data_IF_007550515343
#
_entry.id   IF_007550515343
#
_cell.length_a   1.000
_cell.length_b   1.000
_cell.length_c   1.000
_cell.angle_alpha   90.00
_cell.angle_beta   90.00
_cell.angle_gamma   90.00
#
_symmetry.space_group_name_H-M   'P 1'
#
loop_
_entity.id
_entity.type
_entity.pdbx_description
1 polymer ?
#
# COMPACT_ATOMS: atom_id res chain seq x y z
N UNK A 1 10.83 -27.35 -2.63
CA UNK A 1 10.49 -27.61 -3.89
C UNK A 1 9.53 -27.19 -4.12
N UNK A 2 9.24 -26.04 -4.65
CA UNK A 2 8.08 -25.64 -5.50
C UNK A 2 7.59 -26.51 -6.87
N UNK A 3 6.97 -27.20 -7.16
CA UNK A 3 5.82 -27.96 -7.98
C UNK A 3 5.42 -27.31 -8.67
N UNK A 4 5.93 -26.97 -9.86
CA UNK A 4 4.72 -26.25 -11.39
C UNK A 4 3.40 -26.77 -10.98
N UNK A 5 2.20 -26.53 -11.17
CA UNK A 5 1.07 -27.91 -11.04
C UNK A 5 1.26 -28.57 -12.26
N UNK A 6 0.91 -29.77 -12.25
CA UNK A 6 0.80 -30.92 -13.48
C UNK A 6 -0.47 -30.26 -14.72
N UNK A 7 -1.22 -29.74 -13.49
CA UNK A 7 -2.99 -29.48 -15.03
C UNK A 7 -2.61 -28.32 -15.78
N UNK A 8 -2.85 -28.07 -16.91
CA UNK A 8 -2.83 -27.13 -17.56
C UNK A 8 -3.20 -25.86 -17.35
N UNK A 9 -4.80 -26.22 -16.73
CA UNK A 9 -4.96 -24.79 -15.84
C UNK A 9 -4.75 -24.18 -14.57
N UNK A 10 -3.89 -25.03 -13.95
CA UNK A 10 -3.02 -24.90 -12.84
C UNK A 10 -2.01 -24.13 -13.22
N UNK A 11 -1.29 -24.08 -14.59
CA UNK A 11 -0.04 -23.90 -14.80
C UNK A 11 -0.17 -22.67 -15.25
N UNK A 12 -1.13 -22.28 -15.85
CA UNK A 12 -1.94 -21.05 -16.70
C UNK A 12 -2.08 -19.62 -15.13
N UNK A 13 -2.86 -20.21 -14.10
CA UNK A 13 -3.29 -20.09 -13.25
C UNK A 13 -2.10 -19.51 -11.82
N UNK A 14 -0.64 -20.56 -12.03
CA UNK A 14 0.61 -20.13 -11.72
C UNK A 14 1.26 -18.47 -12.46
N UNK A 15 1.33 -18.46 -13.55
CA UNK A 15 2.09 -17.76 -14.35
C UNK A 15 0.76 -16.46 -14.45
N UNK A 16 -0.35 -16.25 -14.56
CA UNK A 16 -1.26 -15.03 -14.19
C UNK A 16 -0.78 -15.03 -12.87
N UNK A 17 -1.14 -15.41 -11.72
CA UNK A 17 -0.84 -14.95 -10.38
C UNK A 17 0.85 -14.17 -10.39
N UNK A 18 1.87 -15.07 -10.77
CA UNK A 18 3.09 -14.28 -10.68
C UNK A 18 3.15 -12.93 -11.01
N UNK A 19 2.50 -12.45 -12.26
CA UNK A 19 2.26 -11.17 -13.16
C UNK A 19 1.41 -10.28 -12.44
N UNK A 20 0.17 -10.44 -11.62
CA UNK A 20 -0.32 -10.03 -10.85
C UNK A 20 0.13 -9.76 -9.60
N UNK A 21 0.88 -10.62 -9.15
CA UNK A 21 1.41 -10.74 -7.57
C UNK A 21 2.82 -9.37 -8.18
N UNK A 22 4.05 -9.54 -8.93
CA UNK A 22 4.53 -8.45 -9.41
C UNK A 22 3.85 -6.87 -8.70
N UNK A 23 2.74 -6.76 -9.43
CA UNK A 23 2.42 -5.86 -10.23
C UNK A 23 2.02 -4.78 -9.04
N UNK A 24 0.61 -5.94 -8.38
CA UNK A 24 0.09 -5.54 -6.59
C UNK A 24 1.17 -5.38 -5.40
N UNK A 25 2.72 -6.27 -5.22
CA UNK A 25 3.73 -5.73 -4.95
C UNK A 25 4.38 -4.67 -4.97
N UNK A 26 4.15 -3.99 -6.37
CA UNK A 26 5.18 -2.58 -6.53
C UNK A 26 4.09 -1.71 -6.08
N UNK A 27 3.06 -1.28 -6.00
CA UNK A 27 2.13 -0.62 -5.51
C UNK A 27 1.73 -0.93 -4.04
N UNK A 28 1.76 -1.87 -3.53
CA UNK A 28 1.47 -1.92 -2.05
C UNK A 28 2.60 -1.23 -1.72
N UNK A 29 3.88 -1.46 -2.07
CA UNK A 29 4.83 -0.89 -1.02
C UNK A 29 5.50 0.39 -1.88
N UNK A 30 4.94 0.84 -2.35
CA UNK A 30 4.82 2.31 -2.73
C UNK A 30 3.38 3.23 -1.95
N UNK A 31 2.49 2.22 -1.45
CA UNK A 31 1.71 3.00 -0.98
C UNK A 31 2.25 3.43 0.72
N UNK A 32 3.12 2.05 0.64
CA UNK A 32 3.64 2.21 2.41
C UNK A 32 4.89 3.21 2.49
N UNK A 33 5.50 3.18 1.34
CA UNK A 33 6.76 4.18 1.22
C UNK A 33 5.67 5.62 2.01
N UNK A 34 4.93 6.30 0.86
CA UNK A 34 4.54 7.50 1.29
C UNK A 34 4.02 7.61 2.78
N UNK A 35 3.27 6.34 3.46
CA UNK A 35 3.01 6.27 4.90
C UNK A 35 3.95 6.52 5.68
N UNK A 36 5.28 5.76 5.39
CA UNK A 36 6.46 5.83 5.75
C UNK A 36 7.37 7.09 5.60
N UNK A 37 6.89 8.20 4.75
CA UNK A 37 7.86 9.05 4.31
C UNK A 37 7.10 10.30 5.40
N UNK A 38 5.67 9.86 5.15
CA UNK A 38 4.78 11.53 6.60
C UNK A 38 5.42 11.08 7.65
N UNK A 39 5.74 9.64 8.17
CA UNK A 39 6.48 9.14 9.55
C UNK A 39 7.60 9.77 10.08
N UNK A 40 8.82 9.70 9.11
CA UNK A 40 9.44 10.37 9.04
C UNK A 40 9.48 11.39 9.62
N UNK A 41 9.04 12.56 8.49
CA UNK A 41 8.63 13.83 8.60
C UNK A 41 8.61 14.48 9.69
N UNK A 42 7.33 13.71 10.19
CA UNK A 42 6.83 13.80 11.56
C UNK A 42 7.61 14.29 12.79
N UNK A 43 8.52 13.32 12.83
CA UNK A 43 9.34 12.87 13.80
C UNK A 43 10.46 13.79 13.35
N UNK A 44 10.90 14.13 12.62
CA UNK A 44 11.77 15.21 12.04
C UNK A 44 11.24 16.82 12.46
N UNK A 45 9.90 16.89 12.35
CA UNK A 45 9.66 18.05 12.79
C UNK A 45 10.06 19.08 10.72
N UNK A 46 9.47 18.49 10.51
CA UNK A 46 9.72 19.02 8.97
C UNK A 46 8.84 19.97 8.51
N UNK A 47 9.05 20.59 7.22
CA UNK A 47 7.95 21.91 7.13
C UNK A 47 7.01 21.44 6.03
N UNK A 48 7.52 20.50 5.49
CA UNK A 48 6.46 19.05 4.22
C UNK A 48 5.65 18.39 4.86
N UNK A 49 5.32 18.32 6.24
CA UNK A 49 4.77 17.20 7.03
C UNK A 49 3.08 17.67 6.24
N UNK A 50 2.93 18.57 5.72
CA UNK A 50 1.67 18.72 5.34
C UNK A 50 1.53 18.28 4.17
N UNK A 51 2.40 18.07 2.92
CA UNK A 51 2.29 17.54 1.80
C UNK A 51 2.64 16.27 1.87
N UNK A 52 3.12 15.58 2.84
CA UNK A 52 3.58 14.26 2.74
C UNK A 52 2.69 13.77 3.07
N UNK A 53 1.63 14.51 4.26
CA UNK A 53 -0.01 13.87 4.82
C UNK A 53 -1.03 13.66 3.46
N UNK A 54 -1.02 14.62 2.91
CA UNK A 54 -2.05 14.75 1.91
C UNK A 54 -1.48 13.92 1.00
N UNK A 55 -0.50 13.57 0.32
CA UNK A 55 0.56 12.25 -0.46
C UNK A 55 0.31 10.96 -0.01
N UNK A 56 0.45 10.76 1.52
CA UNK A 56 0.15 9.21 2.12
C UNK A 56 -1.65 9.01 1.99
N UNK A 57 -2.72 10.35 2.47
CA UNK A 57 -3.74 9.71 2.63
C UNK A 57 -4.33 9.19 0.74
N UNK A 58 -4.12 10.24 -0.39
CA UNK A 58 -4.29 9.85 -1.67
C UNK A 58 -3.74 8.02 -1.82
N UNK A 59 -2.44 7.88 -1.39
CA UNK A 59 -2.13 7.16 -1.84
C UNK A 59 -2.60 5.54 -1.05
N UNK A 60 -3.34 5.38 0.24
CA UNK A 60 -4.13 4.53 0.48
C UNK A 60 -5.49 4.62 -0.24
N UNK A 61 -5.86 6.26 -0.27
CA UNK A 61 -7.01 5.98 -0.92
C UNK A 61 -7.34 5.32 -2.65
N UNK A 62 -6.19 5.39 -3.13
CA UNK A 62 -6.05 4.32 -4.48
C UNK A 62 -5.67 3.24 -3.92
N UNK A 63 -4.50 3.08 -3.12
CA UNK A 63 -4.36 1.46 -2.58
C UNK A 63 -5.87 0.77 -1.93
N UNK A 64 -6.99 1.56 -1.76
CA UNK A 64 -8.21 0.81 -1.32
C UNK A 64 -9.17 0.60 -3.03
N UNK A 65 -9.03 1.42 -3.57
CA UNK A 65 -9.69 1.69 -5.00
C UNK A 65 -9.19 0.03 -5.86
N UNK A 66 -8.29 0.05 -5.89
CA UNK A 66 -7.62 -0.71 -6.43
C UNK A 66 -8.15 -2.48 -6.05
N UNK A 67 -8.34 -2.22 -4.61
CA UNK A 67 -8.79 -3.48 -4.03
C UNK A 67 -7.42 -3.99 -3.09
N UNK A 68 -6.43 -3.34 -3.23
CA UNK A 68 -4.40 -4.09 -2.67
C UNK A 68 -5.00 -4.03 -1.04
N UNK A 69 -5.94 -3.22 -0.83
CA UNK A 69 -6.32 -3.15 0.96
C UNK A 69 -8.22 -2.89 0.66
N UNK A 70 -8.48 -3.71 2.17
CA UNK A 70 -9.85 -3.86 2.79
C UNK A 70 -9.94 -1.98 2.93
N UNK A 71 -11.47 -1.63 3.28
CA UNK A 71 -12.08 -0.54 3.63
C UNK A 71 -11.76 0.24 4.97
N UNK A 72 -11.95 -0.91 5.99
CA UNK A 72 -11.35 -0.90 7.01
C UNK A 72 -10.28 -0.64 7.22
N UNK A 73 -8.92 -1.40 6.60
CA UNK A 73 -7.92 -1.08 7.06
C UNK A 73 -7.16 0.21 6.35
N UNK A 74 -7.91 0.59 5.05
CA UNK A 74 -7.88 2.08 4.62
C UNK A 74 -8.27 3.48 5.64
N UNK A 75 -9.42 2.66 6.53
CA UNK A 75 -10.19 4.25 7.29
C UNK A 75 -9.55 3.73 8.74
N UNK A 76 -9.10 3.21 8.93
CA UNK A 76 -7.89 2.69 10.50
C UNK A 76 -6.65 3.52 9.98
N UNK A 77 -6.05 3.18 8.98
CA UNK A 77 -4.84 3.97 8.57
C UNK A 77 -4.95 5.48 8.33
N UNK A 78 -6.03 5.68 7.62
CA UNK A 78 -6.02 7.84 7.66
C UNK A 78 -6.21 8.29 9.11
N UNK A 79 -7.51 7.32 9.63
CA UNK A 79 -7.54 7.90 11.26
C UNK A 79 -6.20 8.09 12.12
N UNK A 80 -5.22 7.04 12.19
CA UNK A 80 -3.90 6.88 12.69
C UNK A 80 -3.27 8.07 12.25
N UNK A 81 -3.05 8.36 11.11
CA UNK A 81 -2.52 9.62 10.57
C UNK A 81 -2.80 10.84 10.59
N UNK A 82 -4.10 11.22 11.00
CA UNK A 82 -4.95 12.08 11.05
C UNK A 82 -4.22 13.02 12.69
N UNK A 83 -5.02 11.35 13.38
CA UNK A 83 -4.69 11.77 15.19
C UNK A 83 -2.85 11.92 15.43
N UNK A 84 -2.18 11.17 14.35
CA UNK A 84 -0.97 12.10 14.38
C UNK A 84 -0.58 13.33 13.73
N UNK A 85 -0.85 13.87 12.98
CA UNK A 85 -0.61 15.11 12.45
C UNK A 85 -1.30 16.32 13.79
N UNK A 86 -2.35 16.05 14.02
CA UNK A 86 -2.82 16.48 15.34
C UNK A 86 -1.88 17.00 16.36
N UNK A 87 -1.11 16.18 16.73
CA UNK A 87 0.14 16.08 17.71
C UNK A 87 1.13 16.82 17.32
#
# INVERSE_FOLDING_TARGET
MNQMPIIKSAIERVKTNEKAQRRNAAQLSAYRTAVKKFQKAQVAGSDDVKDLYINAISAIDRAKSKGLIKANKAARDKSRLTSKLAK
#
